data_IF_167965590362
#
_entry.id   IF_167965590362
#
_cell.length_a   1.000
_cell.length_b   1.000
_cell.length_c   1.000
_cell.angle_alpha   90.00
_cell.angle_beta   90.00
_cell.angle_gamma   90.00
#
_symmetry.space_group_name_H-M   'P 1'
#
loop_
_entity.id
_entity.type
_entity.pdbx_description
1 polymer ?
#
# COMPACT_ATOMS: atom_id res chain seq x y z
N UNK A 1 -15.65 19.30 2.88
CA UNK A 1 -14.15 18.63 2.82
C UNK A 1 -14.44 17.14 2.57
N UNK A 2 -13.86 16.60 1.23
CA UNK A 2 -13.83 15.21 1.30
C UNK A 2 -13.22 14.31 2.24
N UNK A 3 -13.60 13.60 2.69
CA UNK A 3 -13.01 12.51 3.60
C UNK A 3 -11.28 11.82 2.56
N UNK A 4 -10.66 12.40 2.70
CA UNK A 4 -9.40 11.20 2.41
C UNK A 4 -9.82 9.94 2.85
N UNK A 5 -10.63 9.12 2.22
CA UNK A 5 -10.74 7.75 2.54
C UNK A 5 -9.44 6.89 2.26
N UNK A 6 -8.56 6.70 3.60
CA UNK A 6 -7.35 5.96 3.52
C UNK A 6 -7.68 4.66 3.22
N UNK A 7 -7.55 4.20 2.51
CA UNK A 7 -7.66 2.27 2.29
C UNK A 7 -6.37 1.79 2.79
N UNK A 8 -6.83 0.72 3.64
CA UNK A 8 -5.73 -0.15 4.66
C UNK A 8 -6.05 -1.85 4.09
N UNK A 9 -5.78 -2.26 4.29
CA UNK A 9 -5.72 -3.84 4.14
C UNK A 9 -4.99 -4.76 4.13
N UNK A 10 -5.28 -5.80 4.90
CA UNK A 10 -4.50 -6.67 5.89
C UNK A 10 -4.08 -8.03 5.17
N UNK A 11 -3.00 -8.29 5.10
CA UNK A 11 -2.63 -9.78 4.34
C UNK A 11 -2.47 -10.81 5.50
N UNK A 12 -3.35 -11.72 4.98
CA UNK A 12 -3.48 -12.75 6.07
C UNK A 12 -1.91 -13.55 5.90
N UNK A 13 -1.78 -14.89 6.67
CA UNK A 13 -0.91 -15.88 6.67
C UNK A 13 -0.64 -16.16 5.33
N UNK A 14 0.64 -16.06 4.52
CA UNK A 14 0.77 -16.19 3.07
C UNK A 14 2.35 -16.82 3.28
N UNK A 15 2.46 -17.83 2.85
CA UNK A 15 3.55 -18.82 2.50
C UNK A 15 4.39 -18.42 1.88
N UNK A 16 4.12 -17.63 0.67
CA UNK A 16 4.79 -16.99 -0.62
C UNK A 16 5.48 -15.63 0.17
N UNK A 17 7.20 -15.76 -0.46
CA UNK A 17 7.35 -14.40 -0.13
C UNK A 17 8.10 -13.13 -1.26
N UNK A 18 6.68 -13.41 -2.16
CA UNK A 18 6.77 -12.23 -2.93
C UNK A 18 5.39 -11.52 -2.57
N UNK A 19 5.16 -10.44 -2.96
CA UNK A 19 3.92 -9.75 -2.83
C UNK A 19 4.05 -8.83 -4.23
N UNK A 20 2.51 -8.49 -4.77
CA UNK A 20 2.38 -8.04 -5.65
C UNK A 20 1.47 -7.15 -5.49
N UNK A 21 1.31 -5.86 -5.62
CA UNK A 21 0.15 -5.12 -5.74
C UNK A 21 -0.50 -4.37 -7.56
N UNK A 22 -1.57 -5.15 -7.42
CA UNK A 22 -2.05 -4.48 -8.80
C UNK A 22 -2.95 -2.72 -8.41
N UNK A 23 -2.52 -1.68 -8.89
CA UNK A 23 -2.58 -0.36 -8.82
C UNK A 23 -4.16 -0.35 -9.95
N UNK A 24 -4.14 -0.56 -10.77
CA UNK A 24 -5.03 -0.37 -12.00
C UNK A 24 -6.31 0.77 -11.85
N UNK A 25 -6.69 0.16 -10.65
CA UNK A 25 -8.02 1.45 -10.25
C UNK A 25 -7.26 2.69 -9.34
N UNK A 26 -6.30 2.95 -9.02
CA UNK A 26 -5.64 4.15 -8.47
C UNK A 26 -5.76 5.00 -9.47
N UNK A 27 -6.44 6.77 -9.45
CA UNK A 27 -6.23 7.88 -10.35
C UNK A 27 -3.98 7.86 -10.39
N UNK A 28 -4.63 8.98 -11.86
CA UNK A 28 -2.96 9.18 -11.83
C UNK A 28 -2.12 10.17 -10.15
N UNK A 29 -1.17 10.20 -10.48
CA UNK A 29 -0.43 10.61 -8.98
C UNK A 29 0.49 9.87 -8.16
N UNK A 30 1.13 10.93 -7.77
CA UNK A 30 2.24 9.99 -6.88
C UNK A 30 1.32 9.90 -5.54
N UNK A 31 1.94 8.57 -5.43
CA UNK A 31 1.49 7.62 -4.28
C UNK A 31 3.01 6.98 -3.11
N UNK A 32 2.74 6.94 -2.20
CA UNK A 32 3.75 6.36 -1.23
C UNK A 32 3.06 5.01 -0.32
N UNK A 33 3.26 4.20 -0.89
CA UNK A 33 3.06 2.93 -0.44
C UNK A 33 4.16 1.93 0.69
N UNK A 34 3.70 1.77 1.76
CA UNK A 34 4.15 1.93 2.98
C UNK A 34 4.13 0.39 3.44
N UNK A 35 5.44 -0.19 3.57
CA UNK A 35 5.05 -2.22 4.19
C UNK A 35 5.35 -1.88 5.83
N UNK A 36 4.39 -2.53 6.19
CA UNK A 36 4.22 -2.13 7.63
C UNK A 36 4.33 -3.61 8.35
N UNK A 37 5.05 -3.75 9.46
CA UNK A 37 4.78 -4.75 10.02
C UNK A 37 4.82 -4.46 11.98
N UNK A 38 3.08 -5.00 12.61
CA UNK A 38 3.43 -4.97 14.18
C UNK A 38 2.88 -3.13 14.03
N UNK A 39 2.24 -2.20 13.18
CA UNK A 39 1.44 -1.28 13.44
C UNK A 39 3.07 -0.27 12.90
N UNK A 40 4.32 -0.79 12.87
CA UNK A 40 5.53 0.03 12.29
C UNK A 40 5.72 -0.24 10.84
N UNK A 41 6.03 0.90 10.35
CA UNK A 41 6.61 1.08 8.92
C UNK A 41 7.95 0.92 9.09
N UNK A 42 8.14 -0.45 7.90
CA UNK A 42 9.54 -1.40 7.85
C UNK A 42 10.01 -0.90 6.26
N UNK A 43 9.42 -0.37 5.32
CA UNK A 43 9.78 0.24 4.19
C UNK A 43 8.78 1.05 3.37
N UNK A 44 9.52 2.00 3.11
CA UNK A 44 8.81 2.92 2.32
C UNK A 44 9.24 3.40 0.59
N UNK A 45 8.35 3.73 -0.23
CA UNK A 45 8.31 3.93 -1.44
C UNK A 45 7.79 4.82 -1.91
N UNK A 46 8.09 5.65 -2.50
CA UNK A 46 7.06 6.57 -3.82
C UNK A 46 7.52 6.15 -4.99
N UNK A 47 6.33 6.07 -5.66
CA UNK A 47 6.21 6.16 -7.24
C UNK A 47 4.92 7.02 -7.65
N UNK A 48 5.23 7.01 -9.22
CA UNK A 48 4.51 7.64 -9.51
C UNK A 48 3.40 6.57 -10.73
N UNK A 49 2.28 7.14 -10.38
CA UNK A 49 1.19 6.58 -11.57
C UNK A 49 0.23 7.43 -12.66
#
# INVERSE_FOLDING_TARGET
MEKNRQYSGDLGIVPGKQIYLNINNLAKGIYTLKIMLNNKVIKEVTFKK
#
